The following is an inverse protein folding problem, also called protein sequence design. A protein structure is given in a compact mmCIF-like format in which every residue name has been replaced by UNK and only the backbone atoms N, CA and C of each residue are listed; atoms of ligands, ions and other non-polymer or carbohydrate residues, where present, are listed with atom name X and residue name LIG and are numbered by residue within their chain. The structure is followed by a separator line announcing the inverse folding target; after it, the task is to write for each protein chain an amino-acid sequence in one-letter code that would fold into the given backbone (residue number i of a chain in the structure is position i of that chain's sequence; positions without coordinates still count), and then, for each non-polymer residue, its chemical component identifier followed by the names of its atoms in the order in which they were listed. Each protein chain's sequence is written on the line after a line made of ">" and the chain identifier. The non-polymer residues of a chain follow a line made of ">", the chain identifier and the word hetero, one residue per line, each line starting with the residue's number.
data_IF_504784913841
#
_entry.id   IF_504784913841
#
_cell.length_a   1.000
_cell.length_b   1.000
_cell.length_c   1.000
_cell.angle_alpha   90.00
_cell.angle_beta   90.00
_cell.angle_gamma   90.00
#
_symmetry.space_group_name_H-M   'P 1'
#
loop_
_entity.id
_entity.type
_entity.pdbx_description
1 polymer ?
#
# COMPACT_ATOMS: atom_id res chain seq x y z
N UNK A 1 -9.51 6.82 0.25
CA UNK A 1 -10.18 7.87 0.70
C UNK A 1 -11.14 8.18 -0.62
N UNK A 2 -11.78 9.41 -0.39
CA UNK A 2 -12.62 9.67 -2.02
C UNK A 2 -11.91 9.99 -3.08
N UNK A 3 -10.67 10.96 -2.70
CA UNK A 3 -9.54 11.75 -3.57
C UNK A 3 -8.69 10.73 -3.88
N UNK A 4 -7.98 10.83 -5.49
CA UNK A 4 -6.82 9.90 -5.43
C UNK A 4 -5.77 10.33 -4.84
N UNK A 5 -4.42 9.48 -4.39
CA UNK A 5 -3.22 9.40 -3.69
C UNK A 5 -2.39 10.51 -3.74
N UNK A 6 -2.01 10.46 -5.40
CA UNK A 6 -1.49 11.48 -5.91
C UNK A 6 -1.80 12.91 -5.79
N UNK A 7 -3.69 13.06 -5.67
CA UNK A 7 -4.21 14.53 -5.86
C UNK A 7 -4.77 14.99 -7.28
N UNK A 8 -3.11 15.16 -7.84
CA UNK A 8 -3.68 15.77 -9.40
C UNK A 8 -2.00 14.69 -10.04
N UNK A 9 -3.01 14.91 -11.39
CA UNK A 9 -2.13 13.88 -12.63
C UNK A 9 -1.14 14.42 -12.41
N UNK A 10 -1.05 16.44 -12.50
CA UNK A 10 0.37 16.68 -12.79
C UNK A 10 1.72 15.95 -11.92
N UNK A 11 1.31 15.81 -10.49
CA UNK A 11 2.27 15.28 -9.76
C UNK A 11 2.78 13.88 -10.09
N UNK A 12 1.85 13.18 -11.37
CA UNK A 12 2.39 11.60 -11.26
C UNK A 12 3.68 12.21 -12.57
N UNK A 13 2.96 13.16 -13.41
CA UNK A 13 4.04 12.95 -14.64
C UNK A 13 4.97 13.92 -14.32
N UNK A 14 5.27 14.70 -13.12
CA UNK A 14 6.66 15.48 -12.34
C UNK A 14 7.10 14.44 -12.00
N UNK A 15 6.83 13.06 -11.04
CA UNK A 15 7.22 12.21 -10.11
C UNK A 15 7.77 13.31 -8.87
N UNK A 16 6.65 13.84 -8.67
CA UNK A 16 6.96 14.77 -7.14
C UNK A 16 6.12 14.47 -6.12
N UNK A 17 5.44 12.42 -6.33
CA UNK A 17 4.89 11.74 -5.38
C UNK A 17 5.16 10.20 -5.74
N UNK A 18 5.41 9.50 -4.71
CA UNK A 18 5.34 7.90 -4.53
C UNK A 18 4.27 7.41 -5.18
N UNK A 19 4.00 6.36 -4.91
CA UNK A 19 2.81 5.27 -5.15
C UNK A 19 3.17 4.71 -3.16
N UNK A 20 1.91 3.97 -3.27
CA UNK A 20 1.51 3.78 -1.44
C UNK A 20 3.29 2.80 -1.12
N UNK A 21 3.85 3.53 0.02
CA UNK A 21 5.11 2.53 0.62
C UNK A 21 4.29 1.36 1.44
N UNK A 22 4.77 0.24 0.99
CA UNK A 22 4.19 -0.87 2.23
C UNK A 22 5.76 -1.19 2.86
N UNK A 23 5.61 -1.39 4.15
CA UNK A 23 6.90 -1.60 4.86
C UNK A 23 6.01 -2.66 6.12
N UNK A 24 7.30 -3.75 6.11
CA UNK A 24 6.86 -4.15 7.19
C UNK A 24 7.99 -4.30 7.97
N UNK A 25 7.80 -3.96 9.29
CA UNK A 25 9.15 -4.03 10.72
C UNK A 25 9.47 -5.35 11.14
N UNK A 26 10.36 -5.51 10.49
CA UNK A 26 11.10 -6.58 11.13
C UNK A 26 12.45 -6.30 12.40
N UNK A 27 12.55 -7.60 13.57
CA UNK A 27 12.94 -7.11 14.90
C UNK A 27 14.33 -6.87 14.12
N UNK A 28 15.30 -5.86 14.74
CA UNK A 28 16.41 -5.95 14.64
C UNK A 28 17.17 -7.32 15.35
N UNK A 29 17.87 -7.86 14.74
CA UNK A 29 18.97 -8.51 15.34
C UNK A 29 18.78 -9.71 15.94
N UNK A 30 17.26 -10.03 15.49
CA UNK A 30 16.64 -11.38 16.39
C UNK A 30 16.71 -12.56 14.77
N UNK A 31 17.79 -13.04 15.09
CA UNK A 31 17.73 -14.38 14.29
C UNK A 31 16.84 -15.40 13.70
N UNK A 32 15.97 -15.34 14.94
CA UNK A 32 14.66 -16.41 15.03
C UNK A 32 13.41 -15.52 13.71
N UNK A 33 13.36 -15.10 13.87
CA UNK A 33 12.39 -14.11 12.71
C UNK A 33 13.25 -13.67 11.06
N UNK A 34 12.78 -14.19 10.49
CA UNK A 34 13.90 -13.81 8.84
C UNK A 34 12.17 -13.56 7.60
N UNK A 35 12.76 -12.70 7.19
CA UNK A 35 11.85 -12.65 5.70
C UNK A 35 12.22 -13.39 4.84
N UNK A 36 11.51 -14.27 4.40
CA UNK A 36 11.69 -15.63 3.51
C UNK A 36 10.94 -15.07 2.18
N UNK A 37 9.95 -13.89 1.87
CA UNK A 37 9.63 -13.71 0.59
C UNK A 37 9.37 -12.07 0.95
N UNK A 38 9.55 -11.11 -0.40
CA UNK A 38 9.27 -10.45 -0.12
C UNK A 38 10.26 -9.21 -0.29
N UNK A 39 9.93 -7.54 0.10
CA UNK A 39 11.17 -6.73 0.81
C UNK A 39 10.62 -5.85 2.05
N UNK A 40 11.68 -5.91 2.60
CA UNK A 40 10.63 -5.06 4.12
C UNK A 40 10.34 -3.99 3.56
N UNK A 41 10.41 -3.18 2.51
CA UNK A 41 10.26 -1.92 2.09
C UNK A 41 10.00 -2.09 0.76
N UNK A 42 8.80 -1.58 -0.06
CA UNK A 42 8.38 -1.77 -1.60
C UNK A 42 6.85 -0.48 -1.74
N UNK A 43 7.50 -0.21 -3.35
CA UNK A 43 6.75 0.67 -3.89
C UNK A 43 5.75 -0.42 -4.46
N UNK A 44 4.29 0.14 -4.38
CA UNK A 44 3.10 -0.18 -4.83
C UNK A 44 2.43 0.79 -5.52
N UNK A 45 1.25 0.69 -6.30
CA UNK A 45 1.04 1.96 -6.86
C UNK A 45 0.23 2.77 -6.24
N UNK A 46 0.12 3.79 -7.25
CA UNK A 46 -0.93 4.83 -7.02
C UNK A 46 -2.54 4.50 -6.41
N UNK A 47 -3.52 5.27 -5.57
CA UNK A 47 -4.47 4.96 -5.49
C UNK A 47 -5.63 6.09 -6.01
N UNK A 48 -6.40 5.31 -6.79
CA UNK A 48 -7.63 6.18 -7.53
C UNK A 48 -8.20 7.00 -6.39
N UNK A 49 -8.69 6.38 -5.34
CA UNK A 49 -9.96 6.71 -4.86
C UNK A 49 -11.34 6.22 -4.85
N UNK A 50 -12.11 7.18 -4.84
CA UNK A 50 -14.07 6.68 -5.05
C UNK A 50 -13.83 7.57 -5.70
N UNK A 51 -13.17 8.93 -6.39
CA UNK A 51 -13.79 9.84 -7.01
C UNK A 51 -14.36 9.72 -8.34
N UNK A 52 -15.93 9.51 -9.32
CA UNK A 52 -16.04 9.15 -10.57
C UNK A 52 -15.14 9.48 -11.75
N UNK A 53 -14.86 8.78 -12.17
CA UNK A 53 -13.46 8.94 -13.12
C UNK A 53 -14.34 9.06 -14.63
N UNK A 54 -15.75 8.86 -14.64
CA UNK A 54 -16.23 9.55 -15.99
C UNK A 54 -17.56 9.85 -15.32
N UNK A 55 -18.26 10.68 -16.53
CA UNK A 55 -19.13 11.38 -16.34
C UNK A 55 -20.49 10.50 -16.05
N UNK A 56 -21.34 10.70 -15.18
CA UNK A 56 -22.80 9.92 -15.22
C UNK A 56 -23.72 9.43 -16.19
N UNK A 57 -23.39 10.65 -17.12
CA UNK A 57 -24.20 10.41 -18.66
C UNK A 57 -23.39 9.43 -19.20
N UNK A 58 -22.22 9.06 -19.46
CA UNK A 58 -21.17 8.10 -20.20
C UNK A 58 -21.65 6.91 -20.23
N UNK A 59 -22.35 6.38 -20.65
CA UNK A 59 -22.88 5.18 -20.57
C UNK A 59 -21.79 3.70 -20.96
N UNK A 60 -20.61 4.28 -20.35
CA UNK A 60 -19.32 2.88 -20.37
C UNK A 60 -19.28 2.49 -18.90
N UNK A 61 -18.85 1.21 -18.99
CA UNK A 61 -18.25 0.80 -17.49
C UNK A 61 -16.55 1.54 -17.09
N UNK A 62 -17.09 1.61 -15.74
CA UNK A 62 -15.36 1.83 -14.83
C UNK A 62 -14.22 0.87 -15.61
N UNK A 63 -13.57 1.35 -16.14
CA UNK A 63 -12.13 0.28 -16.42
C UNK A 63 -11.31 0.31 -15.11
N UNK A 64 -11.40 0.77 -14.02
CA UNK A 64 -10.44 0.51 -13.16
C UNK A 64 -11.47 0.67 -11.70
N UNK A 65 -11.44 -0.85 -11.65
CA UNK A 65 -12.68 -0.96 -10.70
C UNK A 65 -11.77 -1.56 -9.30
N UNK A 66 -11.05 -1.62 -9.30
CA UNK A 66 -9.97 -1.77 -8.11
C UNK A 66 -8.62 -0.70 -8.17
N UNK A 67 -9.02 0.39 -8.85
CA UNK A 67 -7.73 1.21 -9.18
C UNK A 67 -7.41 2.15 -7.20
N UNK A 68 -8.40 1.88 -6.53
CA UNK A 68 -8.81 2.29 -4.63
C UNK A 68 -7.80 1.24 -3.94
N UNK A 69 -7.33 0.52 -4.84
CA UNK A 69 -6.79 -0.47 -4.23
C UNK A 69 -5.39 -1.73 -4.28
N UNK A 70 -4.37 -1.50 -3.35
CA UNK A 70 -3.25 -2.38 -3.72
C UNK A 70 -3.14 -3.60 -2.62
N UNK A 71 -2.26 -4.47 -2.76
CA UNK A 71 -2.03 -5.52 -2.37
C UNK A 71 -0.18 -5.48 -2.23
N UNK A 72 0.67 -5.72 -1.04
CA UNK A 72 1.59 -6.02 -0.72
C UNK A 72 1.46 -7.73 -0.27
N UNK A 73 2.81 -8.07 -0.49
CA UNK A 73 2.74 -9.94 -0.01
C UNK A 73 3.76 -9.70 1.01
N UNK A 74 4.06 -10.51 1.81
CA UNK A 74 5.17 -11.06 2.41
C UNK A 74 5.24 -12.34 3.18
N UNK A 75 6.21 -13.02 2.89
CA UNK A 75 6.47 -14.23 3.26
C UNK A 75 7.33 -14.44 4.71
N UNK A 76 7.04 -14.67 5.92
CA UNK A 76 7.91 -14.66 7.53
C UNK A 76 8.06 -15.77 8.01
N UNK A 77 8.95 -15.91 8.55
CA UNK A 77 9.41 -17.69 9.62
C UNK A 77 9.84 -16.42 10.46
N UNK A 78 8.75 -16.81 11.68
CA UNK A 78 9.25 -16.26 12.91
C UNK A 78 8.35 -17.57 14.01
N UNK A 79 8.51 -17.62 15.37
CA UNK A 79 8.09 -18.92 16.19
C UNK A 79 6.57 -17.90 16.47
N UNK A 80 5.65 -19.13 16.47
CA UNK A 80 4.34 -18.61 17.04
C UNK A 80 3.98 -17.63 17.78
N UNK A 81 3.51 -16.51 18.05
CA UNK A 81 3.24 -15.63 19.21
C UNK A 81 3.77 -14.38 18.70
N UNK A 82 5.02 -14.80 17.38
CA UNK A 82 5.58 -13.36 17.10
C UNK A 82 4.60 -12.15 16.62
N UNK A 83 4.92 -10.84 16.88
CA UNK A 83 4.25 -9.44 15.99
C UNK A 83 5.13 -8.77 15.98
N UNK A 84 4.70 -8.66 14.72
CA UNK A 84 4.59 -7.82 13.72
C UNK A 84 3.95 -6.40 13.22
N UNK A 85 5.20 -5.23 13.20
CA UNK A 85 3.81 -4.09 12.70
C UNK A 85 4.13 -4.12 11.02
N UNK A 86 3.20 -3.87 10.59
CA UNK A 86 3.01 -3.64 9.49
C UNK A 86 2.43 -1.69 8.94
N UNK A 87 3.26 -1.27 7.62
CA UNK A 87 2.88 -0.18 7.57
C UNK A 87 2.48 0.40 5.78
N UNK A 88 1.35 1.09 5.85
CA UNK A 88 1.27 1.42 4.40
C UNK A 88 0.85 3.59 4.64
N UNK A 89 1.52 3.63 3.62
CA UNK A 89 1.99 5.38 3.46
C UNK A 89 1.87 6.06 2.48
N UNK A 90 0.86 6.79 1.88
CA UNK A 90 0.87 7.20 0.78
C UNK A 90 1.50 9.49 1.07
N UNK A 91 2.38 9.72 0.33
CA UNK A 91 2.84 11.36 0.58
C UNK A 91 1.67 11.93 0.37
N UNK A 92 0.17 12.16 -0.30
CA UNK A 92 -0.44 12.82 -0.06
C UNK A 92 -1.82 12.23 0.58
N UNK A 93 -1.95 10.94 1.32
CA UNK A 93 -2.99 10.55 1.52
C UNK A 93 -2.61 9.80 3.23
N UNK A 94 -1.77 9.74 3.47
CA UNK A 94 -1.50 9.74 5.24
C UNK A 94 -1.01 8.05 5.09
N UNK A 95 -1.10 7.04 6.23
CA UNK A 95 -0.51 5.99 6.58
C UNK A 95 -1.42 5.59 7.70
N UNK A 96 -1.45 3.99 7.31
CA UNK A 96 -2.07 3.40 8.29
C UNK A 96 -0.84 2.02 8.71
N UNK A 97 -1.19 2.16 9.85
CA UNK A 97 -0.10 1.30 10.47
C UNK A 97 -1.07 0.12 11.52
N UNK A 98 -0.85 -1.47 11.39
CA UNK A 98 -1.42 -2.15 11.97
C UNK A 98 -0.27 -3.31 12.65
N UNK A 99 -0.90 -4.12 13.68
CA UNK A 99 0.08 -5.37 13.79
C UNK A 99 -0.38 -6.70 13.15
N UNK A 100 0.40 -7.48 13.10
CA UNK A 100 0.08 -9.16 12.87
C UNK A 100 0.32 -10.02 13.93
N UNK A 101 0.23 -10.74 14.85
CA UNK A 101 0.51 -11.85 15.24
C UNK A 101 0.39 -13.56 14.22
N UNK A 102 1.65 -13.99 14.56
CA UNK A 102 1.83 -15.33 14.04
C UNK A 102 1.59 -16.48 14.64
N UNK A 103 -0.07 -17.22 13.90
CA UNK A 103 0.00 -18.24 14.68
C UNK A 103 0.41 -19.79 14.36
#
# INVERSE_FOLDING_TARGET
>A
GYLPAHVTQRALERKTVRGVMFEIHMPIGDPVVSLVSGKERMEGPHLDGHAPKQSQLAFLGNKQVTGDRAVAEWVVRAPVGTRLALSASADRAGVVRTEVVLD
#
